data_IF_917081577881
#
_entry.id   IF_917081577881
#
_cell.length_a   1.000
_cell.length_b   1.000
_cell.length_c   1.000
_cell.angle_alpha   90.00
_cell.angle_beta   90.00
_cell.angle_gamma   90.00
#
_symmetry.space_group_name_H-M   'P 1'
#
loop_
_entity.id
_entity.type
_entity.pdbx_description
1 polymer ?
#
# COMPACT_ATOMS: atom_id res chain seq x y z
N UNK A 1 -2.00 1.79 -29.28
CA UNK A 1 -1.29 1.25 -27.29
C UNK A 1 -0.58 2.27 -27.38
N UNK A 2 -1.09 2.86 -25.77
CA UNK A 2 -0.21 4.15 -24.85
C UNK A 2 0.82 2.93 -23.79
N UNK A 3 2.36 2.86 -24.58
CA UNK A 3 2.97 2.16 -23.14
C UNK A 3 2.85 3.34 -22.07
N UNK A 4 2.87 2.38 -20.69
CA UNK A 4 3.31 3.60 -19.67
C UNK A 4 4.80 3.64 -19.66
N UNK A 5 4.83 4.92 -20.29
CA UNK A 5 6.41 5.23 -19.82
C UNK A 5 6.83 5.26 -18.43
N UNK A 6 7.89 5.19 -18.04
CA UNK A 6 8.71 5.06 -16.39
C UNK A 6 8.28 6.23 -16.05
N UNK A 7 8.78 7.42 -16.54
CA UNK A 7 8.27 8.15 -16.44
C UNK A 7 7.00 8.51 -15.63
N UNK A 8 6.03 8.13 -16.28
CA UNK A 8 4.69 8.47 -15.55
C UNK A 8 4.12 7.54 -14.30
N UNK A 9 5.09 6.62 -13.89
CA UNK A 9 4.79 6.03 -12.96
C UNK A 9 5.08 6.09 -11.68
N UNK A 10 6.74 6.85 -11.95
CA UNK A 10 7.48 7.56 -11.19
C UNK A 10 6.78 8.74 -10.62
N UNK A 11 6.32 9.69 -12.11
CA UNK A 11 5.22 11.16 -11.15
C UNK A 11 3.84 10.26 -10.44
N UNK A 12 3.33 9.13 -11.21
CA UNK A 12 2.46 8.44 -9.97
C UNK A 12 2.35 8.51 -8.95
N UNK A 13 3.91 7.95 -8.85
CA UNK A 13 4.23 7.29 -7.10
C UNK A 13 4.03 8.35 -6.19
N UNK A 14 5.26 9.47 -7.05
CA UNK A 14 5.34 10.41 -6.21
C UNK A 14 3.77 11.47 -6.03
N UNK A 15 2.66 11.14 -6.32
CA UNK A 15 1.77 12.13 -6.37
C UNK A 15 0.60 11.39 -5.94
N UNK A 16 0.67 10.11 -6.34
CA UNK A 16 -0.23 9.43 -5.50
C UNK A 16 -1.64 9.51 -4.48
N UNK A 17 -2.99 9.86 -4.43
CA UNK A 17 -3.43 10.20 -3.13
C UNK A 17 -4.28 9.30 -3.08
N UNK A 18 -4.07 8.50 -1.73
CA UNK A 18 -5.23 6.78 -1.47
C UNK A 18 -6.61 7.97 -1.05
N UNK A 19 -7.56 7.41 -1.75
CA UNK A 19 -8.85 7.82 -2.12
C UNK A 19 -9.59 7.17 -0.80
N UNK A 20 -10.35 8.32 -0.12
CA UNK A 20 -11.48 7.71 0.95
C UNK A 20 -11.95 6.48 0.50
N UNK A 21 -11.85 5.45 1.39
CA UNK A 21 -12.80 3.98 0.99
C UNK A 21 -13.17 3.20 2.70
N UNK A 22 -13.39 2.23 2.37
CA UNK A 22 -14.06 1.57 4.07
C UNK A 22 -12.60 1.55 4.81
N UNK A 23 -12.83 1.54 5.68
CA UNK A 23 -11.32 2.10 6.38
C UNK A 23 -10.77 2.82 6.59
N UNK A 24 -10.62 4.05 5.64
CA UNK A 24 -9.87 4.77 5.18
C UNK A 24 -10.32 6.25 5.37
N UNK A 25 -10.26 6.94 6.36
CA UNK A 25 -10.67 8.52 6.55
C UNK A 25 -9.94 9.23 5.70
N UNK A 26 -10.11 10.36 5.24
CA UNK A 26 -9.27 11.36 4.36
C UNK A 26 -9.83 12.61 4.88
N UNK A 27 -8.90 13.53 5.69
CA UNK A 27 -9.30 14.63 6.01
C UNK A 27 -8.11 15.45 4.96
N UNK A 28 -9.12 16.69 4.35
CA UNK A 28 -8.18 17.71 3.06
C UNK A 28 -8.68 18.67 2.92
N UNK A 29 -7.69 20.14 3.30
CA UNK A 29 -7.51 21.14 3.33
C UNK A 29 -7.16 22.06 2.37
N UNK A 30 -7.20 22.96 2.26
CA UNK A 30 -6.43 23.81 1.01
C UNK A 30 -4.80 23.82 1.60
N UNK A 31 -4.64 23.34 2.59
CA UNK A 31 -3.10 23.55 2.79
C UNK A 31 -2.51 22.19 2.92
N UNK A 32 -2.88 20.57 3.25
CA UNK A 32 -2.13 19.53 3.70
C UNK A 32 -3.20 18.53 3.21
N UNK A 33 -3.22 17.06 3.91
CA UNK A 33 -3.89 16.43 3.27
C UNK A 33 -3.47 15.22 4.66
N UNK A 34 -4.69 14.74 5.22
CA UNK A 34 -4.15 13.61 6.10
C UNK A 34 -5.32 12.26 5.81
N UNK A 35 -4.71 11.17 5.96
CA UNK A 35 -4.84 9.85 6.05
C UNK A 35 -5.12 9.10 7.29
N UNK A 36 -6.08 8.31 7.23
CA UNK A 36 -6.47 7.74 8.44
C UNK A 36 -6.47 6.66 8.50
N UNK A 37 -6.35 5.24 9.47
CA UNK A 37 -6.74 3.92 9.33
C UNK A 37 -6.69 3.51 10.70
N UNK A 38 -7.76 3.44 11.22
CA UNK A 38 -7.44 3.34 13.00
C UNK A 38 -7.30 2.17 13.54
N UNK A 39 -8.20 0.98 12.27
CA UNK A 39 -7.70 -0.09 12.76
C UNK A 39 -6.61 -0.66 12.10
N UNK A 40 -5.42 -0.09 11.67
CA UNK A 40 -4.37 -0.26 11.38
C UNK A 40 -3.18 0.68 12.09
N UNK A 41 -3.21 1.11 13.25
CA UNK A 41 -2.75 1.88 14.36
C UNK A 41 -1.30 2.13 14.21
N UNK A 42 -0.50 2.20 13.46
CA UNK A 42 0.98 2.28 12.75
C UNK A 42 1.00 3.74 11.71
N UNK A 43 2.21 4.20 11.36
CA UNK A 43 2.73 4.93 10.77
C UNK A 43 2.66 4.75 9.59
N UNK A 44 2.73 5.23 8.39
CA UNK A 44 2.26 5.23 6.91
C UNK A 44 1.09 4.92 6.71
N UNK A 45 -0.05 3.72 6.77
CA UNK A 45 -1.45 3.93 6.85
C UNK A 45 -1.97 4.83 7.39
N UNK A 46 -1.59 5.63 8.11
CA UNK A 46 -1.61 7.23 8.94
C UNK A 46 -0.56 8.26 8.57
N UNK A 47 -0.80 9.03 7.89
CA UNK A 47 -0.18 9.83 7.56
C UNK A 47 -0.42 11.56 7.19
N UNK A 48 0.08 12.07 7.43
CA UNK A 48 -0.05 13.48 6.85
C UNK A 48 0.93 13.77 5.60
N UNK A 49 0.53 14.64 4.14
CA UNK A 49 0.89 14.78 3.13
C UNK A 49 0.37 15.55 2.03
N UNK A 50 0.89 15.90 1.29
CA UNK A 50 0.58 17.12 -0.03
C UNK A 50 0.81 18.71 1.15
N UNK A 51 1.83 18.82 1.64
CA UNK A 51 1.64 20.01 2.01
C UNK A 51 2.25 20.88 1.11
N UNK A 52 1.50 22.06 1.28
CA UNK A 52 0.91 23.60 0.49
C UNK A 52 0.64 24.38 0.80
N UNK A 53 1.20 25.09 2.06
CA UNK A 53 1.32 25.70 2.92
C UNK A 53 2.13 27.61 3.07
N UNK A 54 1.80 28.35 3.07
CA UNK A 54 2.69 29.80 3.12
C UNK A 54 3.32 29.61 3.95
N UNK A 55 4.92 29.79 4.12
CA UNK A 55 5.61 29.74 5.16
C UNK A 55 5.29 30.11 6.29
N UNK A 56 4.55 31.14 7.02
CA UNK A 56 3.77 31.75 7.68
C UNK A 56 2.67 31.15 8.13
N UNK A 57 2.37 30.16 7.79
CA UNK A 57 1.32 29.07 8.28
C UNK A 57 1.68 27.60 8.64
N UNK A 58 3.09 27.34 8.36
CA UNK A 58 3.46 26.11 8.18
C UNK A 58 4.14 25.45 9.55
N UNK A 59 3.95 26.53 10.92
CA UNK A 59 3.49 25.78 12.06
C UNK A 59 2.05 25.68 12.72
N UNK A 60 1.28 26.26 12.33
CA UNK A 60 -0.15 26.02 12.28
C UNK A 60 -0.63 24.44 11.80
N UNK A 61 0.06 24.58 10.50
CA UNK A 61 -0.12 22.66 9.52
C UNK A 61 0.68 22.12 10.90
N UNK A 62 1.35 22.06 11.28
CA UNK A 62 2.01 20.94 12.23
C UNK A 62 1.40 21.00 13.28
N UNK A 63 1.05 21.98 14.27
CA UNK A 63 0.14 22.28 15.48
C UNK A 63 -1.23 21.06 15.31
N UNK A 64 -2.14 22.20 13.79
CA UNK A 64 -2.89 20.81 13.74
C UNK A 64 -3.38 19.55 13.53
N UNK A 65 -2.25 19.50 12.74
CA UNK A 65 -1.93 17.50 12.08
C UNK A 65 -1.96 16.68 13.03
N UNK A 66 -1.11 17.18 14.36
CA UNK A 66 -0.91 17.38 15.71
C UNK A 66 -1.96 16.46 16.41
N UNK A 67 -2.37 17.62 16.29
CA UNK A 67 -3.92 17.45 17.03
C UNK A 67 -4.59 16.76 16.73
N UNK A 68 -5.07 16.51 15.32
CA UNK A 68 -5.68 15.47 14.59
C UNK A 68 -5.67 13.70 14.68
N UNK A 69 -4.09 13.55 15.12
CA UNK A 69 -3.73 12.30 15.37
C UNK A 69 -3.51 11.89 16.66
N UNK A 70 -3.06 13.10 17.60
CA UNK A 70 -3.27 13.07 19.32
C UNK A 70 -4.81 12.84 19.74
N UNK A 71 -6.04 13.50 18.65
CA UNK A 71 -7.35 13.07 19.83
C UNK A 71 -7.49 12.17 19.04
N UNK A 72 -7.09 11.18 18.32
CA UNK A 72 -7.27 9.55 17.90
C UNK A 72 -6.42 9.09 18.99
N UNK A 73 -5.57 9.18 19.07
CA UNK A 73 -4.26 8.12 19.93
C UNK A 73 -3.61 7.10 18.59
N UNK A 74 -3.50 8.12 17.57
CA UNK A 74 -3.00 7.53 16.48
C UNK A 74 -1.59 7.68 16.44
N UNK A 75 -0.62 6.82 16.10
CA UNK A 75 0.70 7.04 15.34
C UNK A 75 0.72 7.02 14.04
N UNK A 76 1.79 8.43 14.02
CA UNK A 76 1.40 8.76 12.33
C UNK A 76 3.04 9.06 11.32
N UNK A 77 3.23 9.00 10.44
CA UNK A 77 4.14 10.39 9.53
C UNK A 77 4.17 10.80 8.94
N UNK A 78 4.96 11.96 8.37
CA UNK A 78 4.98 13.01 7.43
C UNK A 78 5.34 12.49 6.00
N UNK A 79 4.91 12.46 4.90
CA UNK A 79 4.94 12.02 3.59
C UNK A 79 5.55 13.23 2.64
N UNK A 80 6.35 14.00 2.47
CA UNK A 80 6.84 14.84 2.08
C UNK A 80 6.91 14.64 0.41
N UNK A 81 6.20 14.94 -0.54
CA UNK A 81 6.28 15.11 -1.85
C UNK A 81 7.05 16.03 -2.84
N UNK A 82 7.57 16.30 -3.83
CA UNK A 82 8.90 16.91 -4.73
C UNK A 82 8.10 18.33 -4.39
N UNK A 83 7.08 18.36 -4.75
CA UNK A 83 6.03 20.04 -4.31
C UNK A 83 5.65 20.26 -2.90
N UNK A 84 6.29 19.79 -2.35
CA UNK A 84 5.80 20.03 -0.75
C UNK A 84 6.20 21.68 -0.43
N UNK A 85 5.61 22.47 -0.15
CA UNK A 85 5.80 23.97 0.66
C UNK A 85 5.26 24.51 1.72
N UNK A 86 6.07 25.08 2.77
CA UNK A 86 7.32 25.61 2.05
C UNK A 86 8.50 24.64 1.92
N UNK A 87 9.40 25.32 1.06
CA UNK A 87 10.75 24.10 0.21
C UNK A 87 11.62 24.07 1.68
N UNK A 88 11.60 24.11 2.81
CA UNK A 88 12.33 24.35 4.29
C UNK A 88 11.38 24.02 5.14
N UNK A 89 10.23 23.00 4.72
CA UNK A 89 9.07 22.18 5.98
C UNK A 89 10.10 21.16 6.34
N UNK A 90 10.80 20.32 5.98
CA UNK A 90 11.86 19.43 6.20
C UNK A 90 12.71 19.48 7.23
N UNK A 91 12.85 21.09 7.58
CA UNK A 91 13.61 21.32 8.59
C UNK A 91 13.18 21.49 9.72
N UNK A 92 11.73 21.95 9.23
CA UNK A 92 10.87 23.14 10.18
C UNK A 92 10.35 22.24 11.17
N UNK A 93 10.02 20.48 10.29
CA UNK A 93 9.32 19.43 11.04
C UNK A 93 10.19 18.74 11.98
N UNK A 94 11.38 18.92 11.65
CA UNK A 94 12.87 18.53 12.58
C UNK A 94 13.16 19.54 14.16
N UNK A 95 12.78 20.82 13.56
CA UNK A 95 12.87 22.18 14.86
C UNK A 95 11.72 21.32 15.61
N UNK A 96 10.34 20.73 15.30
CA UNK A 96 9.04 20.48 15.73
C UNK A 96 9.48 19.20 16.66
N UNK A 97 10.55 18.28 16.66
CA UNK A 97 11.01 16.86 17.21
C UNK A 97 10.19 15.88 16.01
N UNK A 98 9.76 16.62 14.69
CA UNK A 98 9.71 15.25 13.47
C UNK A 98 11.16 14.65 13.13
N UNK A 99 11.93 13.41 13.37
CA UNK A 99 13.39 13.90 12.73
C UNK A 99 12.69 12.38 11.31
N UNK A 100 13.54 13.09 10.48
CA UNK A 100 13.92 11.58 9.13
C UNK A 100 13.51 10.35 9.79
N UNK A 101 12.98 9.04 9.17
CA UNK A 101 12.79 7.99 9.31
C UNK A 101 14.13 7.59 8.69
N UNK A 102 15.04 6.79 10.03
CA UNK A 102 16.31 6.20 9.17
C UNK A 102 16.61 5.92 8.29
N UNK A 103 16.28 4.96 7.79
CA UNK A 103 15.78 4.28 6.23
C UNK A 103 15.07 5.25 5.47
N UNK A 104 14.87 6.48 5.56
CA UNK A 104 14.80 7.28 4.74
C UNK A 104 15.07 7.40 3.45
N UNK A 105 16.45 7.41 3.40
CA UNK A 105 17.46 7.13 2.20
C UNK A 105 17.63 5.96 1.14
N UNK A 106 16.62 5.28 1.95
CA UNK A 106 16.50 3.80 1.20
C UNK A 106 15.06 3.33 1.00
N UNK A 107 14.20 4.15 1.56
CA UNK A 107 12.93 4.00 0.74
C UNK A 107 12.50 4.77 -0.39
N UNK A 108 13.19 4.06 -1.28
CA UNK A 108 13.14 4.42 -2.56
C UNK A 108 11.48 3.90 -3.04
N UNK A 109 11.19 4.96 -3.77
CA UNK A 109 9.99 4.43 -5.33
C UNK A 109 10.07 3.92 -6.20
N UNK A 110 10.09 2.29 -6.09
CA UNK A 110 10.66 1.79 -6.99
C UNK A 110 9.55 1.57 -8.26
N UNK A 111 9.87 1.18 -9.58
CA UNK A 111 8.60 1.30 -10.70
C UNK A 111 9.28 0.27 -11.40
N UNK A 112 8.15 -0.45 -11.51
CA UNK A 112 8.62 -1.71 -12.55
C UNK A 112 7.52 -1.82 -13.49
N UNK A 113 7.94 -2.04 -14.82
CA UNK A 113 7.06 -1.83 -15.71
C UNK A 113 6.20 -3.15 -16.49
N UNK A 114 5.32 -3.11 -16.69
CA UNK A 114 4.09 -4.10 -17.40
C UNK A 114 5.38 -5.18 -18.19
N UNK A 115 5.72 -4.63 -18.93
CA UNK A 115 7.03 -5.66 -19.84
C UNK A 115 7.58 -5.66 -19.75
N UNK A 116 8.41 -5.44 -18.18
CA UNK A 116 9.83 -6.00 -17.37
C UNK A 116 9.79 -7.44 -17.32
N UNK A 117 10.66 -8.20 -17.76
CA UNK A 117 10.98 -10.16 -17.37
C UNK A 117 11.29 -9.86 -15.61
N UNK A 118 10.62 -10.75 -15.34
CA UNK A 118 10.69 -11.44 -13.88
C UNK A 118 10.95 -12.66 -14.08
N UNK A 119 11.83 -12.93 -13.44
CA UNK A 119 12.43 -14.70 -13.51
C UNK A 119 11.45 -15.31 -11.61
N UNK A 120 10.22 -16.22 -11.97
CA UNK A 120 9.70 -16.72 -11.16
C UNK A 120 11.13 -17.36 -10.37
N UNK A 121 10.51 -17.06 -8.76
CA UNK A 121 11.80 -17.77 -8.19
C UNK A 121 11.61 -19.22 -7.87
N UNK A 122 12.36 -20.20 -8.11
CA UNK A 122 12.78 -21.22 -7.94
C UNK A 122 12.87 -22.03 -6.83
N UNK A 123 12.31 -21.71 -5.81
CA UNK A 123 12.33 -21.92 -4.50
C UNK A 123 11.38 -23.41 -4.26
N UNK A 124 11.99 -24.68 -3.76
CA UNK A 124 11.18 -25.92 -3.45
C UNK A 124 10.13 -25.12 -2.51
N UNK A 125 9.13 -25.89 -2.74
CA UNK A 125 8.09 -25.84 -2.07
C UNK A 125 7.46 -24.33 -1.58
N UNK A 126 7.65 -23.51 -2.59
CA UNK A 126 7.02 -22.27 -2.31
C UNK A 126 5.58 -22.02 -2.85
N UNK A 127 4.34 -21.81 -2.16
CA UNK A 127 3.28 -21.49 -2.44
C UNK A 127 3.03 -19.96 -2.25
N UNK A 128 1.74 -19.39 -3.20
CA UNK A 128 1.64 -17.94 -2.87
C UNK A 128 0.01 -18.25 -2.70
N UNK A 129 -0.58 -17.54 -1.53
CA UNK A 129 -1.93 -17.26 -1.15
C UNK A 129 -2.72 -16.32 -1.22
N UNK A 130 -4.24 -16.53 -1.71
CA UNK A 130 -4.92 -15.33 -1.40
C UNK A 130 -5.42 -14.82 -0.15
N UNK A 131 -4.62 -14.46 1.15
CA UNK A 131 -4.46 -14.59 2.43
C UNK A 131 -6.12 -13.44 2.25
N UNK A 132 -6.46 -12.65 1.65
CA UNK A 132 -7.84 -11.87 1.92
C UNK A 132 -9.11 -12.95 1.34
N UNK A 133 -8.83 -13.76 0.97
CA UNK A 133 -10.08 -14.74 1.19
C UNK A 133 -10.55 -15.74 2.02
N UNK A 134 -9.35 -15.53 3.37
CA UNK A 134 -9.35 -16.51 4.02
C UNK A 134 -9.27 -15.95 5.32
N UNK A 135 -9.84 -15.63 6.82
CA UNK A 135 -9.43 -15.07 7.71
C UNK A 135 -8.43 -15.54 8.54
N UNK A 136 -8.06 -17.02 8.28
CA UNK A 136 -6.92 -17.78 8.97
C UNK A 136 -5.34 -17.52 8.39
N UNK A 137 -5.81 -17.42 6.90
CA UNK A 137 -4.26 -16.75 6.21
C UNK A 137 -4.25 -15.59 6.20
N UNK A 138 -5.50 -14.55 6.66
CA UNK A 138 -5.43 -13.25 6.69
C UNK A 138 -4.51 -12.75 7.77
N UNK A 139 -4.80 -13.55 9.22
CA UNK A 139 -4.03 -13.52 10.31
C UNK A 139 -2.84 -14.00 10.29
N UNK A 140 -2.43 -14.75 9.36
CA UNK A 140 -0.93 -15.52 9.19
C UNK A 140 -0.07 -14.50 8.67
N UNK A 141 -0.46 -13.80 7.22
CA UNK A 141 -0.45 -12.64 6.80
C UNK A 141 0.11 -11.54 7.40
N UNK A 142 -0.77 -10.99 8.20
CA UNK A 142 -0.82 -9.81 9.46
C UNK A 142 0.45 -10.21 10.66
N UNK A 143 0.59 -11.36 10.95
CA UNK A 143 1.13 -12.15 11.83
C UNK A 143 3.01 -11.81 11.08
N UNK A 144 3.29 -12.48 9.94
CA UNK A 144 4.23 -12.01 9.21
C UNK A 144 5.20 -10.66 8.95
N UNK A 145 3.82 -9.32 8.52
CA UNK A 145 3.93 -8.50 8.02
C UNK A 145 4.12 -7.77 9.92
N UNK A 146 3.74 -7.83 10.93
CA UNK A 146 3.92 -7.29 12.15
C UNK A 146 5.27 -7.88 12.98
N UNK A 147 5.72 -8.94 12.69
CA UNK A 147 6.99 -9.68 12.84
C UNK A 147 8.08 -8.56 12.05
N UNK A 148 7.99 -8.97 11.32
CA UNK A 148 8.53 -8.08 9.55
C UNK A 148 9.13 -6.55 9.86
N UNK A 149 7.84 -6.11 10.87
CA UNK A 149 7.88 -4.00 10.91
C UNK A 149 8.03 -4.27 12.54
N UNK A 150 8.50 -5.25 13.45
CA UNK A 150 8.58 -5.05 14.86
C UNK A 150 7.54 -4.40 15.35
N UNK A 151 6.48 -5.04 15.07
CA UNK A 151 5.14 -3.95 15.36
C UNK A 151 4.62 -5.44 16.54
N UNK A 152 4.20 -4.66 17.58
CA UNK A 152 3.20 -5.44 18.72
C UNK A 152 2.14 -6.79 17.63
N UNK A 153 1.48 -7.58 18.14
CA UNK A 153 0.85 -8.98 17.59
C UNK A 153 -0.30 -7.65 17.64
N UNK A 154 -1.26 -7.96 16.59
CA UNK A 154 -2.40 -6.62 16.68
C UNK A 154 -3.69 -7.70 17.27
N UNK A 155 -4.34 -6.93 17.51
CA UNK A 155 -5.54 -7.29 18.46
C UNK A 155 -6.78 -8.03 17.17
N UNK A 156 -7.13 -9.23 17.39
CA UNK A 156 -7.96 -9.63 16.49
C UNK A 156 -9.64 -8.98 15.83
N UNK A 157 -9.62 -8.14 17.24
CA UNK A 157 -11.05 -6.92 16.75
C UNK A 157 -11.04 -6.20 15.84
N UNK A 158 -9.83 -5.60 15.52
CA UNK A 158 -9.23 -4.39 14.75
C UNK A 158 -8.55 -5.03 13.41
N UNK A 159 -8.02 -6.20 13.36
CA UNK A 159 -8.01 -7.16 12.24
C UNK A 159 -8.89 -7.48 11.12
N UNK A 160 -9.91 -8.34 12.09
CA UNK A 160 -10.76 -8.74 11.23
C UNK A 160 -11.69 -7.62 10.71
N UNK A 161 -11.84 -6.12 11.62
CA UNK A 161 -12.58 -5.12 10.58
C UNK A 161 -11.85 -4.56 9.83
N UNK A 162 -10.60 -4.46 9.78
CA UNK A 162 -9.54 -4.11 8.42
C UNK A 162 -9.66 -5.42 7.22
N UNK A 163 -9.76 -6.54 7.58
CA UNK A 163 -10.04 -7.15 7.28
C UNK A 163 -11.50 -7.44 5.86
N UNK A 164 -12.71 -6.87 6.81
CA UNK A 164 -13.91 -6.42 5.90
C UNK A 164 -13.51 -5.62 5.19
N UNK A 165 -13.05 -4.40 5.87
CA UNK A 165 -12.86 -3.10 4.62
C UNK A 165 -12.23 -3.02 3.71
N UNK A 166 -10.93 -4.24 3.53
CA UNK A 166 -10.26 -4.48 2.48
C UNK A 166 -11.16 -5.11 1.66
N UNK A 167 -11.89 -6.10 1.55
CA UNK A 167 -13.05 -7.23 0.75
C UNK A 167 -13.56 -6.16 0.32
N UNK A 168 -14.15 -5.01 1.04
CA UNK A 168 -15.37 -3.85 1.00
C UNK A 168 -15.08 -2.90 -0.06
N UNK A 169 -13.60 -2.62 -0.09
CA UNK A 169 -12.90 -2.11 -1.44
C UNK A 169 -12.67 -2.26 -2.52
N UNK A 170 -12.35 -3.37 -2.45
CA UNK A 170 -12.72 -4.17 -3.96
C UNK A 170 -11.37 -4.07 -4.47
N UNK A 171 -10.28 -3.50 -4.15
CA UNK A 171 -9.47 -2.91 -5.35
C UNK A 171 -7.87 -3.45 -3.97
N UNK A 172 -8.33 -4.27 -3.21
CA UNK A 172 -6.82 -5.24 -2.56
C UNK A 172 -6.94 -6.11 -2.62
N UNK A 173 -5.59 -6.76 -2.59
CA UNK A 173 -5.15 -8.54 -2.13
C UNK A 173 -4.16 -8.17 -1.06
N UNK A 174 -4.39 -9.59 -0.20
CA UNK A 174 -3.16 -9.94 0.40
C UNK A 174 -2.72 -10.81 0.30
N UNK A 175 -1.35 -11.47 0.21
CA UNK A 175 -0.87 -12.22 0.10
C UNK A 175 -0.22 -12.93 1.28
N UNK A 176 -0.03 -14.05 0.97
CA UNK A 176 0.61 -15.02 1.91
C UNK A 176 1.37 -16.09 1.22
N UNK A 177 2.85 -16.11 1.78
CA UNK A 177 3.52 -16.92 1.13
C UNK A 177 3.97 -17.67 1.74
N UNK A 178 4.22 -19.32 1.91
CA UNK A 178 4.53 -19.85 2.63
C UNK A 178 5.39 -21.52 1.83
N UNK A 179 6.70 -21.72 2.97
CA UNK A 179 7.85 -22.51 2.02
C UNK A 179 7.66 -24.37 2.71
N UNK A 180 7.29 -25.05 1.91
CA UNK A 180 6.78 -26.12 2.91
C UNK A 180 5.52 -26.23 3.91
N UNK A 181 4.78 -25.70 3.80
CA UNK A 181 3.72 -25.29 4.69
C UNK A 181 4.07 -23.91 5.36
N UNK A 182 5.01 -24.02 5.59
CA UNK A 182 5.03 -23.01 6.57
C UNK A 182 5.19 -21.22 6.25
N UNK A 183 4.72 -20.38 7.50
CA UNK A 183 4.74 -18.85 6.61
C UNK A 183 5.92 -18.24 5.98
N UNK A 184 6.52 -17.98 5.36
CA UNK A 184 8.00 -17.16 5.11
C UNK A 184 7.77 -15.42 4.37
N UNK A 185 6.65 -15.74 3.87
CA UNK A 185 6.12 -13.82 3.64
C UNK A 185 4.76 -13.29 3.50
N UNK A 186 4.73 -12.21 3.80
CA UNK A 186 3.30 -11.46 3.26
C UNK A 186 3.77 -10.36 2.29
N UNK A 187 2.78 -9.94 1.67
CA UNK A 187 2.55 -8.73 0.96
C UNK A 187 0.98 -8.10 0.24
N UNK A 188 0.67 -6.72 0.63
CA UNK A 188 -0.13 -5.83 0.78
C UNK A 188 -0.42 -5.45 -1.12
N UNK A 189 -1.24 -5.61 -1.71
CA UNK A 189 -1.75 -4.69 -2.81
C UNK A 189 -2.66 -4.18 -2.90
N UNK A 190 -2.35 -3.04 -3.77
CA UNK A 190 -3.75 -1.94 -4.05
C UNK A 190 -3.99 -1.98 -5.72
N UNK A 191 -4.90 -2.03 -6.04
CA UNK A 191 -4.92 -1.98 -7.47
C UNK A 191 -5.74 -0.82 -7.62
N UNK A 192 -4.82 0.05 -7.99
CA UNK A 192 -5.22 1.80 -8.70
C UNK A 192 -6.20 1.62 -9.84
N UNK A 193 -7.22 2.45 -9.93
CA UNK A 193 -8.16 2.43 -11.90
C UNK A 193 -7.17 3.71 -11.95
N UNK A 194 -7.36 3.29 -13.78
CA UNK A 194 -6.75 4.67 -14.57
C UNK A 194 -7.09 5.98 -14.60
N UNK A 195 -8.63 6.05 -13.88
CA UNK A 195 -9.08 7.47 -13.84
C UNK A 195 -8.57 8.50 -13.27
N UNK A 196 -7.54 8.04 -12.05
CA UNK A 196 -6.34 8.49 -11.14
C UNK A 196 -5.56 9.18 -11.76
N UNK A 197 -5.27 9.10 -12.66
CA UNK A 197 -3.63 9.20 -13.15
C UNK A 197 -4.18 10.17 -14.05
N UNK A 198 -3.25 11.06 -14.56
CA UNK A 198 -3.48 12.41 -15.88
C UNK A 198 -3.02 11.62 -16.58
N UNK A 199 -2.34 10.45 -17.23
CA UNK A 199 -2.49 9.18 -17.83
C UNK A 199 -1.27 8.42 -17.28
N UNK A 200 -1.29 7.08 -17.29
CA UNK A 200 -2.53 6.25 -17.72
C UNK A 200 -2.96 4.84 -17.01
N UNK A 201 -4.05 4.81 -17.04
CA UNK A 201 -4.96 3.32 -17.40
C UNK A 201 -5.38 2.19 -16.50
N UNK A 202 -4.15 2.29 -15.37
CA UNK A 202 -4.31 1.42 -13.98
C UNK A 202 -3.38 0.95 -13.59
N UNK A 203 -2.94 0.38 -12.69
CA UNK A 203 -1.71 0.74 -11.79
C UNK A 203 -1.44 0.19 -10.67
N UNK A 204 -1.15 -1.31 -10.36
CA UNK A 204 -1.32 -1.97 -8.89
C UNK A 204 -0.08 -1.28 -7.96
N UNK A 205 -0.28 -1.18 -6.75
CA UNK A 205 0.98 -0.47 -5.81
C UNK A 205 1.03 -1.34 -4.83
N UNK A 206 2.12 -2.01 -4.72
CA UNK A 206 2.51 -3.21 -3.59
C UNK A 206 2.78 -2.12 -2.46
N UNK A 207 2.39 -2.43 -1.13
CA UNK A 207 2.60 -1.83 0.24
C UNK A 207 3.68 -3.06 0.75
N UNK A 208 3.98 -2.70 2.22
CA UNK A 208 4.29 -3.53 3.32
C UNK A 208 4.96 -5.06 2.85
N UNK A 209 5.36 -5.35 1.82
CA UNK A 209 6.12 -6.79 1.47
C UNK A 209 6.64 -6.64 2.53
N UNK A 210 6.74 -8.39 3.44
CA UNK A 210 7.38 -8.92 4.68
C UNK A 210 8.07 -10.49 4.40
N UNK A 211 9.30 -10.18 5.08
CA UNK A 211 9.94 -11.98 5.09
C UNK A 211 9.84 -11.95 6.03
N UNK A 212 9.52 -13.41 6.86
CA UNK A 212 9.84 -14.58 7.77
C UNK A 212 11.17 -14.56 7.80
N UNK A 213 12.02 -13.82 9.07
CA UNK A 213 13.44 -14.40 9.21
C UNK A 213 14.38 -14.05 8.48
N UNK A 214 13.70 -13.03 6.83
CA UNK A 214 14.82 -12.62 5.82
C UNK A 214 15.21 -11.51 6.46
N UNK A 215 16.76 -11.01 5.41
CA UNK A 215 17.22 -9.90 4.95
C UNK A 215 16.07 -8.36 5.48
N UNK A 216 15.96 -8.09 6.47
CA UNK A 216 14.90 -6.32 7.06
C UNK A 216 15.33 -5.06 6.14
N UNK A 217 13.91 -4.80 6.05
CA UNK A 217 13.39 -3.69 4.84
C UNK A 217 12.62 -2.93 5.51
N UNK A 218 12.51 -1.70 5.84
CA UNK A 218 11.18 -1.28 6.12
C UNK A 218 11.15 -0.25 4.30
N UNK A 219 11.20 -1.42 3.59
CA UNK A 219 10.27 -0.40 2.25
C UNK A 219 8.86 -0.76 2.23
N UNK A 220 8.14 0.44 2.08
CA UNK A 220 6.96 0.12 1.75
C UNK A 220 6.86 0.28 0.19
N UNK A 221 7.46 -1.04 -0.09
CA UNK A 221 7.65 -1.23 -1.52
C UNK A 221 6.90 -1.59 -2.08
N UNK A 222 6.85 -0.28 -3.38
CA UNK A 222 5.45 -0.79 -4.63
C UNK A 222 5.96 -1.41 -5.73
N UNK A 223 5.67 -2.56 -5.47
CA UNK A 223 5.77 -3.32 -7.44
C UNK A 223 4.68 -3.38 -7.71
N UNK A 224 4.51 -3.17 -8.96
CA UNK A 224 3.25 -2.56 -9.67
C UNK A 224 3.32 -3.32 -11.12
N UNK A 225 1.84 -4.59 -10.96
CA UNK A 225 1.76 -5.30 -11.81
C UNK A 225 0.58 -4.92 -13.02
N UNK A 226 0.74 -4.18 -13.94
CA UNK A 226 -0.54 -4.11 -14.99
C UNK A 226 -0.81 -5.29 -15.94
N UNK A 227 -1.32 -5.04 -16.24
CA UNK A 227 -2.58 -5.84 -17.56
C UNK A 227 -3.71 -5.03 -18.16
N UNK A 228 -4.07 -4.72 -19.58
CA UNK A 228 -5.03 -3.96 -19.76
C UNK A 228 -5.98 -5.13 -20.71
N UNK A 229 -7.19 -5.31 -20.13
CA UNK A 229 -7.98 -5.68 -21.18
C UNK A 229 -9.43 -5.18 -20.56
N UNK A 230 -10.24 -4.79 -21.43
CA UNK A 230 -11.70 -3.76 -20.88
C UNK A 230 -12.69 -4.75 -21.55
N UNK A 231 -13.86 -4.40 -20.19
CA UNK A 231 -15.37 -5.04 -20.79
C UNK A 231 -15.64 -6.03 -19.59
N UNK A 232 -14.96 -6.26 -18.69
CA UNK A 232 -15.40 -7.75 -18.21
C UNK A 232 -15.30 -7.63 -16.16
N UNK A 233 -15.99 -7.63 -15.34
CA UNK A 233 -15.77 -7.96 -14.25
C UNK A 233 -14.33 -7.64 -13.95
N UNK A 234 -14.25 -6.58 -12.93
CA UNK A 234 -13.20 -6.14 -12.09
C UNK A 234 -12.12 -7.32 -12.03
N UNK A 235 -11.75 -8.81 -11.09
CA UNK A 235 -11.44 -9.47 -10.51
C UNK A 235 -11.48 -10.87 -11.61
N UNK A 236 -12.68 -10.68 -12.78
CA UNK A 236 -12.39 -12.18 -12.99
C UNK A 236 -10.56 -12.41 -14.14
N UNK A 237 -10.23 -11.51 -15.05
CA UNK A 237 -9.56 -11.48 -15.87
C UNK A 237 -7.93 -11.76 -15.14
N UNK A 238 -8.09 -11.07 -13.87
CA UNK A 238 -6.36 -11.70 -12.88
C UNK A 238 -6.37 -12.51 -12.91
N UNK A 239 -7.80 -13.61 -12.59
CA UNK A 239 -7.43 -15.03 -12.29
C UNK A 239 -7.80 -15.93 -13.46
N UNK A 240 -8.19 -15.50 -14.94
CA UNK A 240 -8.18 -16.37 -15.62
C UNK A 240 -7.62 -16.05 -16.72
N UNK A 241 -7.05 -14.81 -17.17
CA UNK A 241 -5.72 -14.19 -17.86
C UNK A 241 -4.50 -13.19 -17.63
N UNK A 242 -4.55 -13.08 -15.93
CA UNK A 242 -3.32 -12.09 -15.69
C UNK A 242 -2.54 -13.27 -14.84
N UNK A 243 -0.60 -12.53 -15.11
CA UNK A 243 0.01 -12.95 -14.48
C UNK A 243 -0.05 -13.97 -13.34
N UNK A 244 -0.99 -13.47 -12.35
CA UNK A 244 -1.41 -14.19 -10.93
C UNK A 244 -2.30 -15.40 -10.86
N UNK A 245 -2.62 -15.78 -12.31
CA UNK A 245 -3.14 -17.02 -12.91
C UNK A 245 -2.17 -17.73 -12.93
N UNK A 246 -0.50 -17.26 -13.29
CA UNK A 246 0.64 -18.53 -13.56
C UNK A 246 0.81 -19.17 -11.78
N UNK A 247 0.40 -18.09 -10.99
CA UNK A 247 0.92 -18.63 -9.81
C UNK A 247 0.56 -18.69 -8.57
N UNK A 248 -1.31 -18.66 -8.57
CA UNK A 248 -2.38 -18.81 -8.06
C UNK A 248 -2.85 -20.12 -8.38
N UNK A 249 -3.06 -21.60 -7.92
CA UNK A 249 -3.78 -22.71 -8.29
C UNK A 249 -5.11 -22.51 -7.86
N UNK A 250 -6.38 -22.24 -8.82
CA UNK A 250 -7.64 -23.01 -8.40
C UNK A 250 -8.56 -22.00 -8.37
N UNK A 251 -8.79 -20.64 -9.03
CA UNK A 251 -10.31 -20.08 -9.29
C UNK A 251 -10.83 -20.32 -10.92
N UNK A 252 -10.48 -21.08 -11.50
CA UNK A 252 -10.93 -21.26 -12.92
C UNK A 252 -12.21 -21.38 -12.98
N UNK A 253 -13.09 -21.87 -12.29
CA UNK A 253 -14.12 -22.69 -12.35
C UNK A 253 -15.71 -22.15 -12.04
N UNK A 254 -15.60 -21.30 -10.47
CA UNK A 254 -16.47 -21.02 -9.93
C UNK A 254 -17.02 -19.45 -10.62
N UNK A 255 -16.56 -18.67 -11.13
CA UNK A 255 -17.34 -17.67 -11.70
C UNK A 255 -17.80 -17.91 -13.08
N UNK A 256 -17.66 -18.97 -13.84
CA UNK A 256 -18.03 -18.99 -15.21
C UNK A 256 -19.44 -19.77 -14.90
N UNK A 257 -20.12 -20.05 -14.13
CA UNK A 257 -21.55 -20.76 -13.41
C UNK A 257 -22.98 -19.39 -13.37
N UNK A 258 -22.21 -18.65 -12.76
CA UNK A 258 -23.67 -17.08 -12.53
C UNK A 258 -23.33 -16.23 -13.16
N UNK A 259 -24.29 -16.36 -14.79
CA UNK A 259 -24.66 -16.04 -15.23
C UNK A 259 -25.94 -14.73 -15.08
#
# INVERSE_FOLDING_TARGET
>A
MAEVLQEGLVEFANRFRQPPAPGVEVIQTSRYRVTLQPDYPIPGPNSASWVRAPASEADDVIREVRKIFGSRDLPFMWILDPDTEPVDFPDLLAAHGSLPEPHSPEVAVMVLGIGSPIEAPSIPGLMLHDALADAELFAQADAVNAEAFHDSARDAGPRERRRRDMLAAGNRLVLLATIAGEPAGSAGLTLCRAREVPRPRRVPGVGGGALANGPRGRSGGAVRLGRADVGADPAAPWFSEGRLAQVLPGRRSELASAN
#
